data_IF_383742821107
#
_entry.id   IF_383742821107
#
_cell.length_a   1.000
_cell.length_b   1.000
_cell.length_c   1.000
_cell.angle_alpha   90.00
_cell.angle_beta   90.00
_cell.angle_gamma   90.00
#
_symmetry.space_group_name_H-M   'P 1'
#
loop_
_entity.id
_entity.type
_entity.pdbx_description
1 polymer ?
#
# COMPACT_ATOMS: atom_id res chain seq x y z
N UNK A 1 11.63 -1.80 -1.90
CA UNK A 1 10.98 -1.28 -2.94
C UNK A 1 9.93 -0.02 -2.77
N UNK A 2 10.36 0.90 -3.28
CA UNK A 2 9.25 2.33 -3.27
C UNK A 2 8.10 2.27 -3.85
N UNK A 3 7.14 2.63 -3.05
CA UNK A 3 6.17 2.64 -4.13
C UNK A 3 5.08 3.85 -3.14
N UNK A 4 4.31 4.73 -3.94
CA UNK A 4 3.11 5.63 -3.45
C UNK A 4 1.51 5.10 -3.59
N UNK A 5 0.71 5.19 -2.53
CA UNK A 5 -0.38 5.26 -2.28
C UNK A 5 -1.03 5.08 -3.46
N UNK A 6 -1.88 4.06 -3.34
CA UNK A 6 -2.85 3.69 -4.91
C UNK A 6 -1.59 2.71 -6.35
N UNK A 7 -0.12 3.23 -5.81
CA UNK A 7 0.44 2.29 -6.82
C UNK A 7 -0.17 0.96 -7.35
N UNK A 8 -0.37 0.32 -8.44
CA UNK A 8 -0.39 -1.07 -8.96
C UNK A 8 1.02 -1.38 -9.47
N UNK A 9 1.31 -2.21 -9.08
CA UNK A 9 2.87 -3.17 -8.89
C UNK A 9 2.45 -4.63 -9.56
N UNK A 10 3.52 -4.87 -10.84
CA UNK A 10 3.68 -6.15 -10.86
C UNK A 10 4.95 -6.92 -10.40
N UNK A 11 4.68 -8.25 -9.81
CA UNK A 11 5.80 -8.64 -9.11
C UNK A 11 6.33 -10.11 -9.99
N UNK A 12 6.81 -10.00 -10.63
CA UNK A 12 7.94 -11.19 -11.60
C UNK A 12 8.32 -12.07 -10.50
N UNK A 13 7.18 -13.15 -10.64
CA UNK A 13 7.88 -14.35 -9.59
C UNK A 13 8.48 -15.94 -10.25
N UNK A 14 9.47 -16.27 -9.65
CA UNK A 14 9.83 -17.43 -10.51
C UNK A 14 9.92 -18.69 -9.58
N UNK A 15 9.13 -19.82 -9.62
CA UNK A 15 9.20 -21.06 -8.63
C UNK A 15 9.89 -22.05 -9.37
N UNK A 16 10.56 -22.55 -8.89
CA UNK A 16 11.66 -23.65 -9.66
C UNK A 16 11.62 -25.24 -8.60
N UNK A 17 11.06 -26.21 -8.94
CA UNK A 17 11.32 -27.43 -8.52
C UNK A 17 12.45 -28.04 -8.53
N UNK A 18 13.30 -27.97 -7.32
CA UNK A 18 14.33 -28.39 -7.38
C UNK A 18 14.99 -29.67 -6.31
N UNK A 19 13.38 -29.85 -6.78
CA UNK A 19 12.86 -31.63 -5.96
C UNK A 19 13.44 -32.97 -6.92
N UNK A 20 13.39 -34.15 -6.68
CA UNK A 20 13.50 -35.18 -7.40
C UNK A 20 12.04 -36.06 -8.00
N UNK A 21 11.21 -35.59 -8.10
CA UNK A 21 10.16 -35.77 -8.45
C UNK A 21 9.48 -34.72 -8.94
N UNK A 22 8.15 -35.10 -9.88
CA UNK A 22 7.30 -34.06 -10.56
C UNK A 22 6.64 -33.37 -9.13
N UNK A 23 6.09 -31.85 -9.12
CA UNK A 23 5.06 -31.27 -7.95
C UNK A 23 4.59 -30.71 -8.46
N UNK A 24 2.95 -30.84 -8.53
CA UNK A 24 2.04 -29.46 -8.12
C UNK A 24 1.82 -28.64 -7.21
N UNK A 25 2.17 -27.32 -7.42
CA UNK A 25 2.47 -26.44 -6.48
C UNK A 25 1.25 -25.34 -6.31
N UNK A 26 1.51 -24.39 -5.43
CA UNK A 26 0.49 -23.49 -5.26
C UNK A 26 1.07 -22.58 -4.70
N UNK A 27 0.73 -21.04 -4.79
CA UNK A 27 1.26 -19.70 -4.30
C UNK A 27 -0.04 -19.14 -3.37
N UNK A 28 0.80 -18.61 -2.84
CA UNK A 28 -0.12 -17.93 -1.49
C UNK A 28 0.37 -16.41 -0.92
N UNK A 29 -0.60 -15.80 -0.80
CA UNK A 29 -0.34 -14.67 -0.03
C UNK A 29 -0.45 -15.32 1.92
N UNK A 30 0.55 -14.86 2.50
CA UNK A 30 0.22 -15.29 3.95
C UNK A 30 -0.03 -14.65 5.11
N UNK A 31 0.90 -13.11 4.73
CA UNK A 31 0.09 -11.86 5.49
C UNK A 31 1.09 -11.03 4.75
N UNK A 32 0.16 -9.15 4.73
CA UNK A 32 1.22 -8.20 4.89
C UNK A 32 1.34 -7.26 6.24
N UNK A 33 2.26 -7.22 7.06
CA UNK A 33 2.31 -6.49 7.85
C UNK A 33 3.05 -5.08 8.12
N UNK A 34 2.46 -3.84 8.70
CA UNK A 34 3.02 -2.90 8.97
C UNK A 34 4.68 -2.82 9.95
N UNK A 35 5.56 -1.81 10.05
CA UNK A 35 6.60 -1.81 10.73
C UNK A 35 6.66 -2.26 11.96
N UNK A 36 5.45 -2.20 12.48
CA UNK A 36 4.96 -2.81 14.24
C UNK A 36 4.89 -3.94 13.92
N UNK A 37 4.87 -4.80 13.31
CA UNK A 37 4.22 -5.89 12.92
C UNK A 37 3.11 -6.89 12.77
N UNK A 38 1.79 -5.32 12.80
CA UNK A 38 0.50 -5.37 12.93
C UNK A 38 0.19 -5.54 11.30
N UNK A 39 -0.82 -6.91 11.59
CA UNK A 39 -1.22 -7.25 9.87
C UNK A 39 -2.58 -6.38 9.27
N UNK A 40 -2.12 -6.52 8.47
CA UNK A 40 -2.80 -5.05 7.71
C UNK A 40 -3.16 -5.39 6.01
N UNK A 41 -4.82 -4.99 5.55
CA UNK A 41 -4.98 -5.59 3.79
C UNK A 41 -4.47 -5.46 3.09
N UNK A 42 -4.12 -5.61 2.39
CA UNK A 42 -3.40 -5.62 0.87
C UNK A 42 -4.25 -6.31 -0.01
N UNK A 43 -4.83 -5.35 -1.10
CA UNK A 43 -5.00 -6.95 -2.26
C UNK A 43 -3.95 -7.22 -3.05
N UNK A 44 -3.79 -8.50 -3.29
CA UNK A 44 -3.02 -8.94 -4.29
C UNK A 44 -2.87 -10.25 -4.66
N UNK A 45 -3.06 -10.02 -6.04
CA UNK A 45 -4.06 -10.76 -6.33
C UNK A 45 -2.68 -11.92 -7.65
N UNK A 46 -2.92 -13.34 -6.77
CA UNK A 46 -2.01 -14.40 -7.81
C UNK A 46 -2.88 -14.86 -8.97
N UNK A 47 -2.41 -15.54 -10.37
CA UNK A 47 -3.31 -16.19 -11.02
C UNK A 47 -3.00 -17.82 -10.81
N UNK A 48 -3.31 -18.26 -9.89
CA UNK A 48 -3.02 -19.37 -9.43
C UNK A 48 -3.67 -20.78 -9.95
N UNK A 49 -5.04 -20.09 -10.94
CA UNK A 49 -5.50 -20.90 -12.30
C UNK A 49 -4.64 -21.33 -13.30
N UNK A 50 -3.39 -20.02 -13.28
CA UNK A 50 -2.60 -20.79 -14.22
C UNK A 50 -1.20 -21.66 -13.49
N UNK A 51 -1.28 -22.58 -12.70
CA UNK A 51 0.21 -22.36 -11.66
C UNK A 51 -0.17 -24.00 -12.20
N UNK A 52 1.35 -24.70 -12.73
CA UNK A 52 1.67 -25.57 -13.46
C UNK A 52 1.95 -26.89 -12.84
N UNK A 53 2.05 -28.39 -12.85
CA UNK A 53 3.12 -29.26 -12.43
C UNK A 53 4.19 -29.03 -13.00
N UNK A 54 5.06 -29.01 -12.22
CA UNK A 54 7.24 -28.95 -12.82
C UNK A 54 7.21 -30.00 -12.27
N UNK A 55 8.23 -30.37 -13.76
CA UNK A 55 9.25 -31.56 -13.20
C UNK A 55 10.22 -31.32 -12.85
N UNK A 56 11.09 -32.13 -12.43
CA UNK A 56 12.29 -31.80 -11.56
C UNK A 56 13.61 -31.06 -12.55
N UNK A 57 14.29 -29.86 -12.25
CA UNK A 57 14.68 -28.95 -12.37
C UNK A 57 14.23 -28.02 -13.22
N UNK A 58 12.48 -27.90 -13.59
CA UNK A 58 12.01 -26.97 -14.69
C UNK A 58 11.68 -25.99 -13.97
N UNK A 59 11.19 -24.62 -13.86
CA UNK A 59 10.38 -23.48 -13.60
C UNK A 59 9.40 -23.03 -14.17
N UNK A 60 8.28 -22.59 -13.40
CA UNK A 60 7.60 -21.50 -14.10
C UNK A 60 7.44 -20.15 -13.63
N UNK A 61 7.52 -19.27 -14.37
CA UNK A 61 7.26 -17.68 -14.41
C UNK A 61 6.02 -17.48 -14.13
N UNK A 62 5.44 -16.28 -13.34
CA UNK A 62 4.35 -15.79 -13.71
C UNK A 62 4.38 -14.46 -12.75
N UNK A 63 3.15 -13.37 -13.12
CA UNK A 63 3.24 -12.11 -12.60
C UNK A 63 2.04 -12.30 -11.57
N UNK A 64 2.10 -11.41 -10.58
CA UNK A 64 1.65 -11.36 -8.66
C UNK A 64 1.24 -10.13 -9.25
N UNK A 65 -0.14 -9.36 -9.03
CA UNK A 65 -0.45 -7.89 -8.86
C UNK A 65 -0.45 -7.56 -7.29
N UNK A 66 0.08 -6.41 -6.92
CA UNK A 66 0.05 -5.99 -5.85
C UNK A 66 -0.82 -4.53 -6.10
N UNK A 67 -1.80 -4.16 -5.65
CA UNK A 67 -2.37 -2.97 -5.32
C UNK A 67 -2.34 -2.31 -4.04
N UNK A 68 -1.42 -1.25 -4.06
CA UNK A 68 -1.37 -0.67 -2.77
C UNK A 68 -2.31 0.19 -2.79
N UNK A 69 -2.99 0.07 -1.10
CA UNK A 69 -4.17 0.83 -1.17
C UNK A 69 -3.69 2.35 -1.18
N UNK A 70 -4.65 3.25 -1.52
CA UNK A 70 -4.79 4.49 -2.09
C UNK A 70 -4.41 5.50 -0.79
N UNK A 71 -4.87 5.16 0.30
CA UNK A 71 -4.86 5.72 1.96
C UNK A 71 -3.80 5.34 2.90
N UNK A 72 -2.75 4.39 2.36
CA UNK A 72 -2.17 3.84 3.39
C UNK A 72 -1.36 4.27 3.86
N UNK A 73 -0.60 4.76 5.32
CA UNK A 73 0.12 5.17 5.49
C UNK A 73 1.73 5.47 5.00
N UNK A 74 1.94 6.16 4.81
CA UNK A 74 3.75 6.49 4.87
C UNK A 74 4.78 5.11 5.74
N UNK A 75 5.46 4.58 5.46
CA UNK A 75 6.56 3.78 6.23
C UNK A 75 6.36 2.30 5.39
N UNK A 76 7.41 1.57 6.14
CA UNK A 76 7.54 0.42 5.58
C UNK A 76 6.38 -0.96 6.30
N UNK A 77 6.36 -1.75 4.79
CA UNK A 77 5.55 -3.10 5.13
C UNK A 77 6.23 -4.23 4.72
N UNK A 78 5.80 -5.45 5.59
CA UNK A 78 6.37 -6.55 5.44
C UNK A 78 5.49 -7.34 4.54
N UNK A 79 5.57 -7.36 2.81
CA UNK A 79 4.89 -8.78 2.33
C UNK A 79 5.49 -10.07 2.43
N UNK A 80 4.66 -11.01 2.62
CA UNK A 80 5.29 -12.45 3.11
C UNK A 80 4.09 -13.65 1.74
N UNK A 81 4.81 -14.26 0.94
CA UNK A 81 4.17 -15.07 0.13
C UNK A 81 4.79 -15.82 0.02
N UNK A 82 4.27 -17.42 0.12
CA UNK A 82 4.89 -18.88 0.55
C UNK A 82 4.39 -19.87 -0.74
N UNK A 83 5.09 -20.78 -1.29
CA UNK A 83 5.04 -21.63 -2.36
C UNK A 83 4.41 -22.96 -1.39
N UNK A 84 3.56 -23.91 -1.51
CA UNK A 84 3.29 -25.22 -1.26
C UNK A 84 3.70 -25.82 -2.49
N UNK A 85 3.77 -27.18 -2.13
CA UNK A 85 3.83 -28.37 -2.61
C UNK A 85 2.27 -29.26 -2.27
N UNK A 86 2.21 -29.45 -3.20
CA UNK A 86 0.95 -30.66 -2.78
C UNK A 86 1.67 -31.81 -2.06
N UNK A 87 2.48 -32.25 -1.88
CA UNK A 87 3.37 -33.37 -1.17
C UNK A 87 3.74 -32.55 0.07
N UNK A 88 3.42 -33.75 1.06
CA UNK A 88 4.21 -33.46 1.95
C UNK A 88 5.43 -33.46 2.75
N UNK A 89 6.03 -32.80 3.54
CA UNK A 89 7.37 -32.69 3.73
C UNK A 89 8.12 -32.38 5.09
N UNK A 90 8.73 -33.18 6.11
CA UNK A 90 9.23 -32.73 7.11
C UNK A 90 9.75 -31.41 7.47
N UNK A 91 9.52 -30.28 7.90
CA UNK A 91 10.72 -28.71 8.28
C UNK A 91 11.77 -29.09 9.10
N UNK A 92 12.17 -28.29 9.31
CA UNK A 92 13.49 -28.33 9.83
C UNK A 92 13.51 -28.86 11.34
N UNK A 93 11.92 -28.74 12.06
CA UNK A 93 12.14 -29.12 13.50
C UNK A 93 11.11 -30.19 13.20
N UNK A 94 11.19 -31.24 11.92
CA UNK A 94 10.20 -32.74 11.77
C UNK A 94 8.95 -32.45 11.65
N UNK A 95 8.32 -31.37 11.48
CA UNK A 95 6.83 -31.53 11.55
C UNK A 95 6.41 -31.43 10.19
N UNK A 96 5.50 -31.65 9.83
CA UNK A 96 4.95 -32.31 8.93
C UNK A 96 4.53 -31.19 7.90
N UNK A 97 4.50 -30.78 6.65
CA UNK A 97 4.45 -28.88 5.66
C UNK A 97 4.18 -29.04 4.76
N UNK A 98 3.26 -28.81 4.22
CA UNK A 98 3.50 -28.27 2.48
C UNK A 98 3.90 -26.79 2.13
N UNK A 99 4.47 -25.98 3.02
CA UNK A 99 5.12 -25.13 2.26
C UNK A 99 6.24 -25.84 2.37
N UNK A 100 7.16 -24.91 0.88
CA UNK A 100 8.31 -25.48 0.74
C UNK A 100 9.32 -23.92 0.51
N UNK A 101 8.76 -23.13 0.36
CA UNK A 101 9.42 -21.64 0.60
C UNK A 101 8.84 -20.50 0.94
N UNK A 102 9.23 -19.40 1.18
CA UNK A 102 8.61 -18.23 1.61
C UNK A 102 9.40 -16.57 1.19
N UNK A 103 9.05 -16.11 0.47
CA UNK A 103 9.35 -14.99 -0.01
C UNK A 103 8.78 -14.00 0.71
N UNK A 104 9.68 -13.34 1.26
CA UNK A 104 9.37 -11.70 2.12
C UNK A 104 10.10 -10.73 1.05
N UNK A 105 9.00 -10.25 1.28
CA UNK A 105 9.23 -8.29 0.61
C UNK A 105 9.12 -7.16 1.24
N UNK A 106 10.19 -6.69 0.94
CA UNK A 106 9.91 -4.94 2.29
C UNK A 106 9.24 -4.40 1.19
N UNK A 107 8.57 -3.66 1.13
CA UNK A 107 7.80 -2.14 0.44
C UNK A 107 8.30 -1.10 1.65
N UNK A 108 8.26 0.03 1.17
CA UNK A 108 8.20 1.52 1.31
C UNK A 108 7.71 2.05 0.85
N UNK A 109 6.41 2.54 1.59
CA UNK A 109 5.27 3.68 1.28
C UNK A 109 5.93 5.19 1.51
N UNK A 110 6.20 5.48 -0.08
CA UNK A 110 6.52 7.11 0.47
C UNK A 110 5.32 8.31 0.34
N UNK A 111 5.90 8.78 1.23
CA UNK A 111 4.92 10.33 1.85
C UNK A 111 4.23 10.75 1.19
N UNK A 112 2.88 10.90 0.85
CA UNK A 112 2.07 11.94 0.12
C UNK A 112 1.08 12.84 0.93
N UNK A 113 1.67 14.24 0.45
CA UNK A 113 0.89 15.42 1.26
C UNK A 113 0.02 16.08 0.38
N UNK A 114 -1.40 16.42 0.78
CA UNK A 114 -2.15 16.68 0.38
C UNK A 114 -3.18 17.88 1.15
N UNK A 115 -2.76 19.02 1.23
CA UNK A 115 -3.45 19.94 2.18
C UNK A 115 -3.86 20.88 1.12
N UNK A 116 -5.23 21.12 1.67
CA UNK A 116 -6.44 22.07 0.88
C UNK A 116 -7.25 22.93 1.72
N UNK A 117 -7.67 24.15 0.92
CA UNK A 117 -8.95 24.99 1.48
C UNK A 117 -9.63 25.07 1.01
N UNK A 118 -10.54 24.97 1.84
CA UNK A 118 -12.11 25.22 0.73
C UNK A 118 -12.84 26.40 1.92
N UNK A 119 -13.86 26.99 1.53
CA UNK A 119 -15.39 27.94 2.15
C UNK A 119 -15.99 27.71 1.77
N UNK A 120 -17.44 26.65 2.67
CA UNK A 120 -18.05 26.42 2.12
C UNK A 120 -19.58 27.91 2.05
N UNK A 121 -20.08 27.63 0.90
CA UNK A 121 -20.18 28.78 0.34
C UNK A 121 -21.60 28.89 0.84
N UNK A 122 -22.58 27.96 1.78
CA UNK A 122 -23.74 28.02 2.21
C UNK A 122 -23.74 28.41 3.95
N UNK A 123 -22.23 28.41 4.67
CA UNK A 123 -21.75 28.97 5.33
C UNK A 123 -21.00 30.27 5.79
N UNK A 124 -20.68 30.56 4.44
CA UNK A 124 -19.86 31.60 4.50
C UNK A 124 -19.91 32.44 3.08
N UNK A 125 -19.30 33.63 3.05
CA UNK A 125 -19.27 34.26 1.78
C UNK A 125 -17.47 34.64 2.06
N UNK A 126 -17.01 34.83 0.73
CA UNK A 126 -15.59 34.81 0.41
C UNK A 126 -15.46 36.39 0.43
N UNK A 127 -16.51 37.02 -0.17
CA UNK A 127 -16.41 38.71 0.53
C UNK A 127 -17.50 39.02 1.42
N UNK A 128 -16.95 40.06 2.40
CA UNK A 128 -17.46 40.74 3.52
C UNK A 128 -17.59 42.07 3.49
N UNK A 129 -18.29 43.13 3.64
CA UNK A 129 -18.33 44.48 3.51
C UNK A 129 -18.46 45.09 5.05
N UNK A 130 -17.70 45.76 6.02
CA UNK A 130 -17.97 45.83 7.19
C UNK A 130 -17.52 47.92 7.42
N UNK A 131 -17.95 48.48 7.94
CA UNK A 131 -17.83 49.58 8.43
C UNK A 131 -16.05 49.89 8.75
N UNK A 132 -15.50 50.74 8.56
CA UNK A 132 -13.85 50.39 9.65
C UNK A 132 -14.25 50.55 11.00
N UNK A 133 -12.88 49.79 11.51
CA UNK A 133 -12.83 49.49 12.92
C UNK A 133 -13.76 48.41 13.02
N UNK A 134 -14.35 47.38 12.03
CA UNK A 134 -14.92 46.16 12.82
C UNK A 134 -14.51 44.92 12.24
N UNK A 135 -14.40 43.74 13.21
CA UNK A 135 -13.59 43.12 12.48
C UNK A 135 -14.38 42.54 11.81
N UNK A 136 -14.05 41.21 10.92
CA UNK A 136 -14.40 40.62 10.16
C UNK A 136 -13.85 39.16 9.96
N UNK A 137 -14.71 38.29 10.35
CA UNK A 137 -14.41 37.14 10.53
C UNK A 137 -14.45 36.23 9.15
N UNK A 138 -14.05 35.32 8.39
CA UNK A 138 -14.26 34.23 7.55
C UNK A 138 -14.07 32.87 8.43
N UNK A 139 -14.75 32.09 7.92
CA UNK A 139 -14.90 30.32 8.26
C UNK A 139 -14.89 29.56 6.96
N UNK A 140 -13.32 29.00 7.40
CA UNK A 140 -12.77 28.24 6.58
C UNK A 140 -12.76 26.59 6.67
N UNK A 141 -12.95 25.83 6.10
CA UNK A 141 -12.44 24.48 6.11
C UNK A 141 -11.19 23.91 5.35
N UNK A 142 -10.18 23.26 6.44
CA UNK A 142 -8.82 22.82 6.15
C UNK A 142 -8.57 20.98 5.95
N UNK A 143 -8.43 20.34 5.25
CA UNK A 143 -8.47 19.14 5.04
C UNK A 143 -7.12 18.55 4.41
N UNK A 144 -6.59 17.96 5.07
CA UNK A 144 -5.48 16.72 4.88
C UNK A 144 -5.68 15.52 4.17
N UNK A 145 -5.57 15.44 3.12
CA UNK A 145 -6.08 14.24 1.77
C UNK A 145 -4.71 13.45 1.53
N UNK A 146 -3.68 13.91 2.31
CA UNK A 146 -2.32 13.02 2.38
C UNK A 146 -2.31 11.82 2.77
N UNK A 147 -1.72 10.83 3.12
CA UNK A 147 -1.02 9.75 3.81
C UNK A 147 -0.35 9.83 5.09
N UNK A 148 -0.05 10.63 5.55
CA UNK A 148 0.68 11.47 6.98
C UNK A 148 0.30 12.63 7.52
N UNK A 149 0.10 12.71 8.55
CA UNK A 149 -0.39 13.91 9.57
C UNK A 149 0.66 15.20 8.88
N UNK A 150 -0.23 16.46 8.72
CA UNK A 150 0.66 17.41 8.30
C UNK A 150 -0.19 18.66 9.09
N UNK A 151 0.57 19.75 9.24
CA UNK A 151 0.10 20.67 10.22
C UNK A 151 0.21 22.33 9.38
N UNK A 152 -1.08 22.55 9.38
CA UNK A 152 -1.54 23.55 8.60
C UNK A 152 -0.87 24.57 9.08
N UNK A 153 -0.19 25.94 8.39
CA UNK A 153 -0.14 27.35 8.97
C UNK A 153 -0.91 28.11 7.98
N UNK A 154 -1.87 29.18 8.41
CA UNK A 154 -2.01 30.32 7.65
C UNK A 154 -1.83 31.77 8.01
N UNK A 155 -0.92 32.10 7.55
CA UNK A 155 -0.73 33.60 7.30
C UNK A 155 -1.81 34.59 6.92
N UNK A 156 -2.31 35.59 7.49
CA UNK A 156 -3.44 36.85 6.76
C UNK A 156 -1.73 37.25 6.31
N UNK A 157 -2.25 37.66 5.17
CA UNK A 157 -1.65 39.12 3.98
C UNK A 157 -2.61 40.11 3.27
N UNK A 158 -2.23 41.18 3.68
CA UNK A 158 -3.17 42.26 3.34
C UNK A 158 -2.32 42.90 2.14
N UNK A 159 -3.18 42.48 1.09
CA UNK A 159 -2.71 43.23 -0.49
C UNK A 159 -3.97 44.62 -0.90
N UNK A 160 -2.84 45.78 -0.59
CA UNK A 160 -3.63 46.80 -1.35
C UNK A 160 -4.08 47.12 -2.79
N UNK A 161 -4.84 47.15 -3.49
CA UNK A 161 -5.24 47.46 -4.87
C UNK A 161 -5.40 48.91 -5.23
N UNK A 162 -4.16 49.20 -5.70
CA UNK A 162 -4.39 50.74 -5.73
C UNK A 162 -5.46 50.46 -7.20
N UNK A 163 -6.20 51.84 -7.45
CA UNK A 163 -7.59 52.04 -7.93
C UNK A 163 -7.05 53.10 -9.32
#
# INVERSE_FOLDING_TARGET
MNVNPGDQITLPITVTNDGNGPDRFDFRLARVTDAFGVDVIWDIEIPRENLQELSPGTYQAFDVLMNVPARVPAGEYTVVLQAFSEEVYPDASGRETRIRDTLVLTITVDEFHDMQISMDSSVDNAVKTSAPGRVVRFTLNVTNNGNVPDVPTLNNHTAQRDG
#
